data_IF_844560736882
#
_entry.id   IF_844560736882
#
_cell.length_a   1.000
_cell.length_b   1.000
_cell.length_c   1.000
_cell.angle_alpha   90.00
_cell.angle_beta   90.00
_cell.angle_gamma   90.00
#
_symmetry.space_group_name_H-M   'P 1'
#
loop_
_entity.id
_entity.type
_entity.pdbx_description
1 polymer ?
#
# COMPACT_ATOMS: atom_id res chain seq x y z
N UNK A 1 -8.71 -4.20 -9.36
CA UNK A 1 -7.48 -4.87 -9.10
C UNK A 1 -7.10 -3.95 -10.15
N UNK A 2 -5.37 -3.60 -9.95
CA UNK A 2 -4.62 -3.13 -11.36
C UNK A 2 -4.70 -3.82 -12.37
N UNK A 3 -5.31 -3.78 -13.96
CA UNK A 3 -5.25 -4.44 -14.89
C UNK A 3 -3.86 -4.74 -15.28
N UNK A 4 -3.96 -6.13 -15.65
CA UNK A 4 -2.24 -7.30 -15.83
C UNK A 4 -1.79 -7.51 -14.73
N UNK A 5 -2.54 -7.06 -13.46
CA UNK A 5 -2.12 -8.19 -12.80
C UNK A 5 -3.09 -8.90 -11.98
N UNK A 6 -2.36 -10.27 -11.51
CA UNK A 6 -2.68 -11.42 -10.55
C UNK A 6 -2.53 -11.88 -9.33
N UNK A 7 -3.23 -11.79 -8.48
CA UNK A 7 -3.15 -11.93 -6.96
C UNK A 7 -2.50 -13.84 -7.14
N UNK A 8 -1.20 -13.30 -6.46
CA UNK A 8 -0.38 -14.51 -6.37
C UNK A 8 0.00 -14.87 -4.90
N UNK A 9 -0.30 -14.55 -3.93
CA UNK A 9 -0.35 -14.41 -2.88
C UNK A 9 -1.18 -14.08 -1.98
N UNK A 10 -1.76 -14.40 -0.84
CA UNK A 10 -2.91 -13.57 0.07
C UNK A 10 -2.41 -14.54 1.26
N UNK A 11 -2.22 -14.03 2.36
CA UNK A 11 -1.95 -14.69 3.77
C UNK A 11 -2.89 -13.77 5.20
N UNK A 12 -3.47 -14.09 5.94
CA UNK A 12 -4.19 -13.46 7.18
C UNK A 12 -3.50 -14.12 8.25
N UNK A 13 -3.05 -13.03 8.98
CA UNK A 13 -3.14 -12.93 10.57
C UNK A 13 -3.98 -12.40 11.51
N UNK A 14 -3.84 -12.75 12.63
CA UNK A 14 -4.67 -11.50 13.54
C UNK A 14 -4.27 -10.25 13.80
N UNK A 15 -2.89 -10.03 13.22
CA UNK A 15 -2.22 -8.83 13.51
C UNK A 15 -2.09 -8.01 11.92
N UNK A 16 -2.21 -9.25 10.51
CA UNK A 16 -2.11 -8.30 9.49
C UNK A 16 -2.50 -8.84 8.39
N UNK A 17 -3.21 -8.42 7.32
CA UNK A 17 -3.54 -8.87 6.11
C UNK A 17 -2.63 -8.29 4.81
N UNK A 18 -2.02 -9.55 3.96
CA UNK A 18 -1.35 -9.27 2.88
C UNK A 18 -1.34 -9.94 1.96
N UNK A 19 -1.61 -8.64 0.45
CA UNK A 19 -1.96 -9.75 -0.80
C UNK A 19 -0.78 -9.24 -1.60
N UNK A 20 -0.09 -10.01 -2.43
CA UNK A 20 0.70 -10.26 -3.57
C UNK A 20 0.10 -10.18 -4.86
N UNK A 21 0.07 -9.35 -5.72
CA UNK A 21 -0.06 -9.13 -6.67
C UNK A 21 1.30 -9.17 -7.97
N UNK A 22 1.24 -9.57 -9.19
CA UNK A 22 2.34 -9.85 -9.43
C UNK A 22 1.99 -9.86 -11.02
N UNK A 23 2.39 -8.73 -11.87
CA UNK A 23 2.09 -8.98 -13.61
C UNK A 23 2.78 -9.86 -14.39
N UNK A 24 3.02 -10.02 -15.90
CA UNK A 24 3.58 -10.81 -16.37
C UNK A 24 4.71 -10.86 -16.45
N UNK A 25 5.40 -9.79 -16.55
CA UNK A 25 6.78 -9.00 -16.42
C UNK A 25 7.33 -9.02 -14.96
N UNK A 26 6.61 -9.77 -14.04
CA UNK A 26 7.35 -10.11 -12.70
C UNK A 26 7.70 -9.25 -11.64
N UNK A 27 6.79 -8.09 -12.32
CA UNK A 27 7.12 -6.83 -10.81
C UNK A 27 5.84 -7.40 -9.83
N UNK A 28 6.10 -6.41 -8.80
CA UNK A 28 5.69 -6.90 -7.41
C UNK A 28 4.35 -5.66 -7.16
N UNK A 29 3.08 -5.76 -7.10
CA UNK A 29 2.86 -5.19 -5.65
C UNK A 29 2.37 -5.75 -4.78
N UNK A 30 2.54 -5.39 -3.60
CA UNK A 30 2.19 -5.89 -1.98
C UNK A 30 1.16 -4.64 -1.77
N UNK A 31 0.34 -5.12 -1.06
CA UNK A 31 -0.10 -4.47 -0.13
C UNK A 31 -0.93 -5.16 0.92
N UNK A 32 -0.09 -4.51 1.93
CA UNK A 32 -0.58 -4.64 3.78
C UNK A 32 -1.55 -3.79 4.34
N UNK A 33 -2.67 -4.62 5.28
CA UNK A 33 -3.50 -3.95 6.28
C UNK A 33 -2.94 -4.69 7.53
N UNK A 34 -2.91 -3.40 8.41
CA UNK A 34 -2.28 -3.79 9.50
C UNK A 34 -3.88 -3.45 11.03
N UNK A 35 -3.77 -4.26 11.61
CA UNK A 35 -4.53 -3.94 12.77
C UNK A 35 -4.14 -2.64 13.58
N UNK A 36 -4.59 -1.73 13.83
CA UNK A 36 -4.71 -0.64 14.76
C UNK A 36 -3.48 -0.26 15.72
N UNK A 37 -3.56 -1.44 16.59
CA UNK A 37 -2.80 -1.56 17.55
C UNK A 37 -1.29 -2.34 17.32
N UNK A 38 -0.94 -2.52 16.15
CA UNK A 38 0.69 -2.70 15.69
C UNK A 38 1.05 -0.87 15.82
N UNK A 39 1.94 -0.57 16.49
CA UNK A 39 2.76 0.48 16.32
C UNK A 39 4.04 -0.06 15.59
N UNK A 40 3.51 0.73 14.17
CA UNK A 40 4.53 0.17 12.70
C UNK A 40 4.77 1.45 13.09
N UNK A 41 5.88 2.00 13.33
CA UNK A 41 7.02 2.86 12.55
C UNK A 41 7.05 2.69 11.70
N UNK A 42 6.41 3.33 10.73
CA UNK A 42 6.61 3.06 9.03
C UNK A 42 8.17 3.58 8.92
N UNK A 43 9.40 2.88 8.93
CA UNK A 43 10.72 3.77 9.23
C UNK A 43 10.45 4.60 7.54
N UNK A 44 10.36 5.88 8.00
CA UNK A 44 10.08 6.74 6.68
C UNK A 44 11.47 7.62 6.56
N UNK A 45 12.43 7.28 7.53
CA UNK A 45 13.47 8.12 7.18
C UNK A 45 14.63 8.43 6.18
N UNK A 46 14.30 7.40 5.30
CA UNK A 46 15.51 7.34 4.19
C UNK A 46 14.65 7.54 3.18
N UNK A 47 13.30 7.72 2.76
CA UNK A 47 12.71 7.86 1.54
C UNK A 47 13.09 9.71 0.73
N UNK A 48 13.33 8.76 -0.79
CA UNK A 48 14.45 10.18 -1.53
C UNK A 48 12.66 11.19 -1.99
N UNK A 49 11.60 10.96 -1.76
CA UNK A 49 10.09 12.08 -2.18
C UNK A 49 9.63 11.46 -0.54
N UNK A 50 9.01 11.97 -0.08
CA UNK A 50 7.87 12.24 1.09
C UNK A 50 6.80 13.43 0.95
N UNK A 51 5.58 13.23 0.62
CA UNK A 51 4.65 13.63 0.46
C UNK A 51 3.54 13.61 1.10
N UNK A 52 2.54 14.33 1.26
CA UNK A 52 1.12 14.23 2.45
C UNK A 52 0.36 14.36 0.77
N UNK A 53 -0.94 13.17 0.62
CA UNK A 53 -1.08 12.88 -0.24
C UNK A 53 -3.05 12.92 0.51
N UNK A 54 -4.09 13.07 -0.46
CA UNK A 54 -5.51 12.25 0.29
C UNK A 54 -5.80 11.04 -0.73
N UNK A 55 -6.28 9.73 0.33
CA UNK A 55 -6.57 8.65 -0.31
C UNK A 55 -8.12 8.29 0.37
N UNK A 56 -9.45 8.80 -0.71
CA UNK A 56 -10.65 8.55 -0.35
C UNK A 56 -11.11 10.11 0.79
N UNK A 57 -10.77 10.73 1.07
CA UNK A 57 -10.64 11.93 2.15
C UNK A 57 -9.41 11.53 3.37
N UNK A 58 -8.67 10.64 3.20
CA UNK A 58 -8.09 10.30 4.54
C UNK A 58 -6.80 10.89 4.20
N UNK A 59 -5.87 11.19 4.89
CA UNK A 59 -4.16 11.81 4.93
C UNK A 59 -4.07 10.53 4.81
N UNK A 60 -2.98 10.60 3.80
CA UNK A 60 -1.37 9.45 3.47
C UNK A 60 -0.48 9.66 2.97
N UNK A 61 0.30 9.43 3.24
CA UNK A 61 2.12 9.71 3.01
C UNK A 61 2.55 9.15 1.59
N UNK A 62 2.39 9.70 0.31
CA UNK A 62 3.49 8.71 -0.70
C UNK A 62 4.66 8.88 -0.32
N UNK A 63 5.73 8.08 -0.75
CA UNK A 63 6.98 7.96 -0.71
C UNK A 63 7.90 7.39 -1.72
N UNK A 64 8.89 7.44 -2.16
CA UNK A 64 9.51 7.20 -3.18
C UNK A 64 11.09 6.80 -2.91
N UNK A 65 11.56 5.53 -2.82
CA UNK A 65 13.00 4.87 -2.83
C UNK A 65 13.31 3.51 -3.40
N UNK A 66 14.22 4.16 -3.89
CA UNK A 66 14.94 2.92 -4.94
C UNK A 66 13.99 2.38 -6.11
N UNK A 67 13.76 3.20 -6.65
CA UNK A 67 12.08 2.68 -7.54
C UNK A 67 11.29 1.93 -7.17
N UNK A 68 11.18 2.05 -5.91
CA UNK A 68 9.52 1.67 -5.07
C UNK A 68 8.49 2.51 -4.69
N UNK A 69 7.33 2.44 -4.93
CA UNK A 69 6.45 3.67 -5.00
C UNK A 69 5.80 3.38 -3.03
N UNK A 70 5.55 3.88 -2.81
CA UNK A 70 4.59 3.44 -1.35
C UNK A 70 3.83 4.48 -0.92
N UNK A 71 2.80 4.24 -0.70
CA UNK A 71 1.49 5.05 -0.38
C UNK A 71 1.50 4.34 1.24
N UNK A 72 1.05 5.09 2.20
CA UNK A 72 0.39 4.47 3.30
C UNK A 72 -0.63 5.43 3.62
N UNK A 73 -1.38 4.83 4.36
CA UNK A 73 -2.54 5.75 5.26
C UNK A 73 -3.85 5.28 6.20
N UNK A 74 -4.20 5.87 6.98
CA UNK A 74 -4.97 4.98 8.01
C UNK A 74 -6.54 5.73 7.82
N UNK A 75 -7.45 4.01 7.35
CA UNK A 75 -8.84 4.23 7.21
C UNK A 75 -9.56 3.11 8.55
N UNK A 76 -10.65 3.63 9.02
CA UNK A 76 -11.35 3.02 9.67
C UNK A 76 -10.53 2.45 10.87
N UNK A 77 -9.34 3.07 11.71
CA UNK A 77 -8.38 2.23 12.60
C UNK A 77 -7.70 1.25 12.02
N UNK A 78 -7.24 1.07 11.12
CA UNK A 78 -6.62 -0.08 10.43
C UNK A 78 -5.36 1.11 9.23
N UNK A 79 -4.32 0.35 9.13
CA UNK A 79 -2.86 0.78 8.65
C UNK A 79 -3.12 0.30 7.06
N UNK A 80 -2.97 0.89 6.55
CA UNK A 80 -2.83 -0.01 4.66
C UNK A 80 -1.45 0.80 4.38
N UNK A 81 -1.05 -0.06 3.39
CA UNK A 81 0.61 0.41 2.77
C UNK A 81 -0.25 -0.58 1.75
N UNK A 82 0.14 0.50 0.31
CA UNK A 82 0.76 -0.60 -0.77
C UNK A 82 2.03 0.07 -1.39
N UNK A 83 2.42 -0.80 -1.88
CA UNK A 83 4.40 -0.94 -2.33
C UNK A 83 4.67 -1.16 -3.47
N UNK A 84 5.16 -1.16 -4.22
CA UNK A 84 6.03 -1.38 -5.46
C UNK A 84 6.46 -0.99 -6.62
N UNK A 85 7.03 -1.29 -7.76
CA UNK A 85 7.80 -1.11 -8.48
C UNK A 85 6.23 -0.12 -9.65
N UNK A 86 5.89 0.73 -9.40
CA UNK A 86 4.88 0.90 -10.15
C UNK A 86 4.74 3.07 -9.76
N UNK A 87 4.27 3.84 -10.44
CA UNK A 87 4.31 5.24 -10.44
C UNK A 87 3.37 5.35 -9.44
N UNK A 88 3.26 6.96 -8.84
CA UNK A 88 2.83 7.46 -7.82
C UNK A 88 1.20 7.37 -7.64
N UNK A 89 0.79 7.91 -9.74
CA UNK A 89 -0.27 8.04 -10.15
C UNK A 89 -1.19 6.31 -9.48
N UNK A 90 -0.25 5.67 -10.02
CA UNK A 90 -0.87 4.17 -10.09
C UNK A 90 -1.08 3.60 -8.80
N UNK A 91 -0.08 3.96 -8.11
CA UNK A 91 -0.30 3.69 -6.46
C UNK A 91 -1.22 4.59 -5.70
N UNK A 92 -1.42 6.08 -5.51
CA UNK A 92 -2.86 6.49 -5.43
C UNK A 92 -3.60 5.86 -5.94
N UNK A 93 -3.95 5.72 -7.06
CA UNK A 93 -5.39 4.80 -7.75
C UNK A 93 -5.65 3.53 -7.22
N UNK A 94 -4.54 2.97 -6.90
CA UNK A 94 -4.87 1.19 -5.99
C UNK A 94 -5.49 1.43 -5.02
N UNK A 95 -4.61 2.60 -4.11
CA UNK A 95 -5.34 2.89 -2.96
C UNK A 95 -6.74 3.29 -2.53
N UNK A 96 -6.97 4.34 -3.60
CA UNK A 96 -8.31 4.75 -3.59
C UNK A 96 -9.40 3.80 -3.97
N UNK A 97 -9.04 2.92 -4.48
CA UNK A 97 -10.06 1.18 -4.83
C UNK A 97 -9.66 0.27 -3.67
N UNK A 98 -8.90 0.54 -2.47
CA UNK A 98 -9.15 -0.11 -1.77
C UNK A 98 -10.49 -0.07 -0.75
N UNK A 99 -11.30 -1.17 -0.79
CA UNK A 99 -12.74 -0.86 0.09
C UNK A 99 -12.28 -1.91 1.59
N UNK A 100 -12.78 -1.23 2.52
CA UNK A 100 -13.08 -1.81 3.59
C UNK A 100 -13.86 -2.48 3.69
N UNK A 101 -14.19 -3.70 4.25
CA UNK A 101 -14.88 -5.06 4.12
C UNK A 101 -15.31 -5.55 5.02
N UNK A 102 -16.59 -5.22 6.13
CA UNK A 102 -16.58 -5.38 7.64
C UNK A 102 -17.74 -6.37 7.02
#
# INVERSE_FOLDING_TARGET
MPEGYEVTEMSSSDSLKKIVLKNADSTKIIYTEYESDSSLSVDTEDASLIETIKINGHDGTLSEKDSTTTVVWKMAGHLFVVQGQLSADEAIKIAQNVKFVN
#
